data_IF_678593822961
#
_entry.id   IF_678593822961
#
_cell.length_a   1.000
_cell.length_b   1.000
_cell.length_c   1.000
_cell.angle_alpha   90.00
_cell.angle_beta   90.00
_cell.angle_gamma   90.00
#
_symmetry.space_group_name_H-M   'P 1'
#
loop_
_entity.id
_entity.type
_entity.pdbx_description
1 polymer ?
#
# COMPACT_ATOMS: atom_id res chain seq x y z
N UNK A 1 -35.79 -23.93 -62.60
CA UNK A 1 -33.83 -23.73 -63.49
C UNK A 1 -33.52 -22.75 -63.22
N UNK A 2 -31.88 -22.25 -62.60
CA UNK A 2 -31.27 -23.18 -61.60
C UNK A 2 -30.26 -21.78 -60.89
N UNK A 3 -30.37 -22.25 -59.54
CA UNK A 3 -28.47 -22.96 -59.32
C UNK A 3 -28.20 -21.84 -59.30
N UNK A 4 -26.66 -21.18 -58.38
CA UNK A 4 -25.90 -22.07 -57.41
C UNK A 4 -25.69 -21.41 -55.80
N UNK A 5 -25.46 -21.55 -54.72
CA UNK A 5 -24.44 -23.17 -54.16
C UNK A 5 -23.01 -22.26 -54.42
N UNK A 6 -21.96 -22.09 -53.35
CA UNK A 6 -20.87 -22.71 -52.59
C UNK A 6 -20.69 -22.50 -51.78
N UNK A 7 -19.77 -23.02 -51.15
CA UNK A 7 -18.80 -23.14 -49.97
C UNK A 7 -17.72 -22.88 -50.06
N UNK A 8 -16.96 -22.71 -49.18
CA UNK A 8 -15.10 -21.94 -48.78
C UNK A 8 -14.75 -23.18 -49.36
N UNK A 9 -13.50 -22.72 -49.75
CA UNK A 9 -12.31 -23.40 -50.33
C UNK A 9 -11.42 -23.19 -49.22
N UNK A 10 -10.52 -24.43 -48.59
CA UNK A 10 -9.95 -25.04 -47.95
C UNK A 10 -8.04 -24.99 -48.88
N UNK A 11 -7.25 -24.85 -48.41
CA UNK A 11 -6.01 -25.95 -49.17
C UNK A 11 -5.00 -24.56 -48.88
N UNK A 12 -3.71 -24.63 -48.92
CA UNK A 12 -2.99 -25.80 -47.90
C UNK A 12 -1.29 -25.12 -47.76
N UNK A 13 -1.00 -25.15 -46.69
CA UNK A 13 0.36 -24.93 -46.07
C UNK A 13 1.37 -25.75 -46.67
N UNK A 14 2.42 -25.85 -46.89
CA UNK A 14 3.61 -26.66 -47.04
C UNK A 14 4.70 -26.31 -45.63
N UNK A 15 4.59 -27.25 -45.17
CA UNK A 15 5.60 -27.58 -44.09
C UNK A 15 6.81 -27.88 -45.12
N UNK A 16 7.83 -27.53 -44.09
CA UNK A 16 9.54 -28.53 -44.09
C UNK A 16 9.94 -27.35 -42.82
N UNK A 17 10.87 -28.25 -42.05
CA UNK A 17 11.53 -28.49 -40.98
C UNK A 17 13.22 -28.72 -42.07
N UNK A 18 14.45 -27.82 -41.98
CA UNK A 18 15.68 -28.03 -41.62
C UNK A 18 16.38 -27.09 -40.78
N UNK A 19 17.46 -27.92 -40.15
CA UNK A 19 18.53 -27.25 -38.87
C UNK A 19 19.57 -27.01 -39.87
N UNK A 20 20.97 -26.25 -39.21
CA UNK A 20 20.95 -25.35 -38.45
C UNK A 20 22.39 -24.61 -38.77
N UNK A 21 23.04 -23.81 -37.62
CA UNK A 21 24.11 -22.84 -37.22
C UNK A 21 25.11 -22.52 -38.00
N UNK A 22 26.30 -21.99 -38.38
CA UNK A 22 27.34 -20.69 -37.36
C UNK A 22 27.62 -19.55 -37.68
N UNK A 23 27.69 -18.77 -36.79
CA UNK A 23 29.18 -18.59 -36.06
C UNK A 23 29.21 -17.83 -35.28
N UNK A 24 30.16 -17.88 -33.87
CA UNK A 24 30.69 -17.14 -33.04
C UNK A 24 31.96 -15.99 -33.71
N UNK A 25 32.41 -15.16 -32.92
CA UNK A 25 33.34 -14.84 -32.04
C UNK A 25 33.13 -13.36 -32.04
N UNK A 26 33.52 -12.95 -31.02
CA UNK A 26 33.87 -11.35 -30.40
C UNK A 26 34.27 -10.93 -28.85
N UNK A 27 34.84 -11.49 -28.11
CA UNK A 27 35.31 -11.63 -26.48
C UNK A 27 36.29 -10.37 -26.06
N UNK A 28 35.70 -9.20 -24.91
CA UNK A 28 36.94 -8.71 -24.15
C UNK A 28 36.23 -8.07 -23.01
N UNK A 29 36.47 -7.97 -22.04
CA UNK A 29 36.93 -8.55 -21.00
C UNK A 29 36.51 -7.83 -19.18
N UNK A 30 36.67 -9.11 -18.34
CA UNK A 30 35.94 -8.96 -17.02
C UNK A 30 36.56 -7.84 -16.39
N UNK A 31 36.23 -7.74 -14.69
CA UNK A 31 36.39 -8.38 -14.07
C UNK A 31 35.40 -8.19 -12.90
N UNK A 32 35.55 -9.41 -11.79
CA UNK A 32 34.23 -10.30 -11.16
C UNK A 32 34.33 -9.38 -9.43
N UNK A 33 33.65 -10.15 -8.44
CA UNK A 33 33.19 -11.36 -8.12
C UNK A 33 31.75 -11.41 -7.84
N UNK A 34 31.53 -12.93 -8.08
CA UNK A 34 30.32 -13.75 -7.85
C UNK A 34 30.12 -14.10 -6.17
N UNK A 35 29.44 -13.74 -5.79
CA UNK A 35 28.89 -14.91 -4.55
C UNK A 35 27.78 -15.04 -4.25
N UNK A 36 26.95 -16.11 -4.34
CA UNK A 36 26.42 -17.28 -3.98
C UNK A 36 25.35 -16.91 -3.51
N UNK A 37 24.41 -17.75 -4.28
CA UNK A 37 22.69 -18.45 -3.32
C UNK A 37 22.43 -18.89 -4.46
N UNK A 38 22.58 -20.46 -4.78
CA UNK A 38 21.87 -21.30 -5.30
C UNK A 38 21.92 -22.52 -4.16
N UNK A 39 20.64 -23.53 -3.78
CA UNK A 39 20.45 -24.45 -3.28
C UNK A 39 19.54 -23.94 -2.31
N UNK A 40 18.29 -25.21 -2.07
CA UNK A 40 17.54 -25.67 -2.72
C UNK A 40 16.63 -26.27 -1.90
N UNK A 41 14.88 -26.15 -2.34
CA UNK A 41 14.39 -27.31 -2.74
C UNK A 41 12.77 -26.95 -3.09
N UNK A 42 12.02 -27.18 -3.91
CA UNK A 42 11.11 -28.71 -3.89
C UNK A 42 10.28 -29.48 -3.00
N UNK A 43 9.11 -29.63 -2.93
CA UNK A 43 7.88 -29.71 -2.49
C UNK A 43 8.46 -31.44 -2.82
N UNK A 44 8.43 -31.97 -1.74
CA UNK A 44 8.04 -33.37 -1.61
C UNK A 44 6.15 -33.99 -1.28
N UNK A 45 5.86 -35.22 -1.70
CA UNK A 45 4.52 -35.51 -0.86
C UNK A 45 4.97 -37.03 -0.63
N UNK A 46 4.66 -37.51 0.84
CA UNK A 46 4.22 -38.04 1.50
C UNK A 46 3.47 -37.64 3.40
N UNK A 47 3.01 -37.95 3.67
CA UNK A 47 1.94 -37.52 4.73
C UNK A 47 2.58 -39.12 5.93
N UNK A 48 2.87 -37.84 6.80
CA UNK A 48 3.11 -38.52 8.51
C UNK A 48 3.27 -37.71 9.66
N UNK A 49 2.60 -37.14 10.77
CA UNK A 49 2.29 -36.50 11.81
C UNK A 49 3.10 -37.74 12.76
N UNK A 50 3.92 -36.81 13.27
CA UNK A 50 4.46 -37.84 14.64
C UNK A 50 5.18 -36.13 15.40
N UNK A 51 4.24 -35.82 16.33
CA UNK A 51 4.88 -35.20 17.46
C UNK A 51 6.09 -35.33 18.32
N UNK A 52 6.92 -34.46 19.35
CA UNK A 52 8.05 -34.76 20.00
C UNK A 52 7.98 -33.30 20.37
N UNK A 53 8.02 -33.58 21.72
CA UNK A 53 8.00 -31.73 22.98
C UNK A 53 9.76 -31.64 23.12
N UNK A 54 10.00 -30.72 23.34
CA UNK A 54 10.78 -30.23 23.66
C UNK A 54 11.23 -29.20 24.31
N UNK A 55 11.42 -29.03 26.02
CA UNK A 55 11.22 -27.99 26.48
C UNK A 55 12.75 -27.28 27.05
N UNK A 56 12.35 -26.06 27.61
CA UNK A 56 13.48 -25.08 28.38
C UNK A 56 14.65 -24.73 28.21
N UNK A 57 15.23 -23.51 28.24
CA UNK A 57 16.03 -22.51 28.01
C UNK A 57 15.99 -21.30 27.95
N UNK A 58 15.68 -20.42 29.40
CA UNK A 58 15.62 -19.03 29.60
C UNK A 58 16.82 -18.43 29.67
N UNK A 59 17.70 -17.60 28.80
CA UNK A 59 18.76 -17.02 29.04
C UNK A 59 17.93 -15.31 28.95
N UNK A 60 17.75 -14.24 30.49
CA UNK A 60 17.81 -13.15 30.26
C UNK A 60 19.47 -12.51 30.42
N UNK A 61 19.93 -11.86 29.32
CA UNK A 61 21.13 -11.08 29.87
C UNK A 61 21.12 -9.52 29.28
N UNK A 62 20.36 -8.52 30.23
CA UNK A 62 20.44 -7.29 29.90
C UNK A 62 22.24 -6.73 29.49
N UNK A 63 21.77 -6.67 28.06
CA UNK A 63 23.32 -5.50 27.78
C UNK A 63 23.39 -4.05 28.09
N UNK A 64 23.71 -3.77 29.02
CA UNK A 64 24.03 -1.97 29.75
C UNK A 64 25.47 -1.67 28.71
N UNK A 65 24.74 -0.16 28.13
CA UNK A 65 26.12 -0.12 27.06
C UNK A 65 27.22 1.23 28.08
N UNK A 66 28.51 1.09 27.72
CA UNK A 66 29.34 1.59 28.52
C UNK A 66 29.06 3.36 28.13
N UNK A 67 29.31 4.30 29.12
CA UNK A 67 29.68 5.37 28.47
C UNK A 67 31.10 5.63 28.27
N UNK A 68 31.59 6.90 27.48
CA UNK A 68 32.84 7.25 27.41
C UNK A 68 33.60 7.99 28.61
N UNK A 69 34.76 7.76 28.92
CA UNK A 69 35.90 7.91 29.47
C UNK A 69 36.39 9.01 29.08
N UNK A 70 36.20 10.99 28.91
CA UNK A 70 37.29 11.96 29.41
C UNK A 70 37.96 11.76 30.30
N UNK A 71 39.26 11.66 29.96
CA UNK A 71 40.73 11.89 30.76
C UNK A 71 40.92 13.24 30.62
N UNK A 72 41.19 13.99 31.58
CA UNK A 72 42.02 15.07 32.04
C UNK A 72 42.85 15.21 32.84
N UNK A 73 44.11 15.69 32.73
CA UNK A 73 45.11 16.36 33.30
C UNK A 73 45.25 16.58 34.96
N UNK A 74 46.62 16.78 35.31
CA UNK A 74 47.09 17.17 35.56
C UNK A 74 47.03 17.70 37.20
N UNK A 75 47.71 17.38 38.08
CA UNK A 75 47.88 17.72 39.51
C UNK A 75 48.61 18.77 39.47
N UNK A 76 48.32 20.06 40.50
CA UNK A 76 48.65 21.23 40.92
C UNK A 76 47.85 22.10 42.32
N UNK A 77 48.43 21.89 43.14
CA UNK A 77 48.22 23.38 44.09
C UNK A 77 47.10 23.56 44.81
N UNK A 78 47.88 23.47 45.95
CA UNK A 78 46.98 23.73 47.69
C UNK A 78 46.37 25.27 47.79
N UNK A 79 45.56 25.40 48.38
CA UNK A 79 44.90 26.69 48.53
C UNK A 79 43.90 27.13 49.20
N UNK A 80 43.62 28.29 50.42
CA UNK A 80 42.78 27.94 51.36
C UNK A 80 41.36 28.47 50.91
N UNK A 81 40.25 27.92 51.76
CA UNK A 81 39.13 27.85 51.16
C UNK A 81 38.15 29.49 51.85
N UNK A 82 37.50 29.93 50.70
CA UNK A 82 36.93 30.66 50.84
C UNK A 82 35.38 30.32 50.69
N UNK A 83 33.99 31.03 51.59
CA UNK A 83 32.89 30.80 51.95
C UNK A 83 32.18 31.20 50.38
N UNK A 84 31.07 30.50 50.36
CA UNK A 84 30.51 30.32 49.09
C UNK A 84 28.76 30.80 49.61
N UNK A 85 27.92 31.68 49.17
CA UNK A 85 26.98 32.15 49.40
C UNK A 85 25.84 31.48 49.27
N UNK A 86 25.10 31.67 50.09
CA UNK A 86 23.74 30.97 50.10
C UNK A 86 22.76 30.31 49.10
N UNK A 87 22.74 28.77 49.25
CA UNK A 87 21.49 28.28 48.21
C UNK A 87 20.35 29.29 47.82
N UNK A 88 20.28 29.10 46.31
CA UNK A 88 19.35 29.12 45.58
C UNK A 88 18.31 27.78 45.58
N UNK A 89 17.35 27.25 46.40
CA UNK A 89 16.07 26.75 46.49
C UNK A 89 15.45 26.31 45.30
N UNK A 90 16.36 25.21 44.38
CA UNK A 90 15.69 25.04 43.34
C UNK A 90 13.72 24.45 43.39
N UNK A 91 12.72 24.98 43.61
CA UNK A 91 11.58 24.36 43.63
C UNK A 91 11.02 22.83 43.45
N UNK A 92 11.35 21.85 44.08
CA UNK A 92 11.05 20.57 43.33
C UNK A 92 9.62 20.38 43.08
N UNK A 93 9.24 21.04 41.66
CA UNK A 93 8.38 20.18 40.88
C UNK A 93 8.28 18.96 40.70
N UNK A 94 7.64 18.52 41.30
CA UNK A 94 7.34 17.29 40.78
C UNK A 94 5.92 16.90 39.56
N UNK A 95 6.61 17.71 38.44
CA UNK A 95 5.94 17.68 37.14
C UNK A 95 5.65 16.65 36.97
N UNK A 96 4.33 15.27 37.08
CA UNK A 96 3.61 14.45 36.64
C UNK A 96 3.60 14.61 34.90
N UNK A 97 4.78 13.60 34.58
CA UNK A 97 4.78 13.62 33.20
C UNK A 97 3.50 12.25 32.71
N UNK A 98 1.89 13.39 32.18
CA UNK A 98 0.91 12.73 32.12
C UNK A 98 1.55 12.11 30.74
N UNK A 99 1.76 10.44 30.66
CA UNK A 99 2.19 9.84 29.47
C UNK A 99 0.56 9.75 28.74
N UNK A 100 0.69 11.05 27.63
CA UNK A 100 -0.54 10.34 26.59
C UNK A 100 0.11 9.54 26.01
N UNK A 101 -0.32 8.27 26.29
CA UNK A 101 -0.20 6.70 25.66
C UNK A 101 -1.82 7.25 24.42
N UNK A 102 -1.09 7.71 23.36
CA UNK A 102 -1.49 7.93 22.28
C UNK A 102 -2.28 6.45 21.84
N UNK A 103 -3.26 6.62 21.88
CA UNK A 103 -4.14 4.79 21.62
C UNK A 103 -3.78 4.59 19.78
N UNK A 104 -3.69 3.46 20.12
CA UNK A 104 -3.84 2.97 18.21
C UNK A 104 -4.87 3.19 17.47
N UNK A 105 -4.99 4.26 16.50
CA UNK A 105 -6.06 3.83 15.81
C UNK A 105 -7.02 2.59 15.28
N UNK A 106 -8.05 2.28 15.06
CA UNK A 106 -8.75 1.47 15.14
C UNK A 106 -9.32 1.38 13.40
N UNK A 107 -8.92 0.67 12.55
CA UNK A 107 -8.94 0.26 11.41
C UNK A 107 -9.82 -1.21 11.15
N UNK A 108 -10.80 -0.60 10.11
CA UNK A 108 -11.58 -1.64 9.89
C UNK A 108 -11.11 -2.11 8.56
N UNK A 109 -10.86 -3.20 7.82
CA UNK A 109 -10.57 -3.59 6.20
C UNK A 109 -11.89 -4.52 6.28
N UNK A 110 -12.71 -3.46 5.41
CA UNK A 110 -14.07 -4.30 4.84
C UNK A 110 -13.99 -5.58 4.15
N UNK A 111 -14.26 -6.74 4.75
CA UNK A 111 -14.12 -8.25 3.85
C UNK A 111 -15.43 -8.05 3.30
N UNK A 112 -15.68 -8.12 2.34
CA UNK A 112 -16.31 -8.67 1.02
C UNK A 112 -16.42 -9.44 0.29
N UNK A 113 -15.20 -10.17 0.65
CA UNK A 113 -14.80 -10.91 -0.58
C UNK A 113 -13.98 -10.97 -1.41
N UNK A 114 -13.40 -9.94 -1.38
CA UNK A 114 -12.15 -9.18 -2.67
C UNK A 114 -11.09 -8.85 -1.33
N UNK A 115 -10.14 -8.72 -2.12
CA UNK A 115 -8.84 -8.31 -1.92
C UNK A 115 -7.37 -9.01 -0.82
N UNK A 116 -6.18 -8.51 -1.41
CA UNK A 116 -5.42 -9.05 -0.15
C UNK A 116 -5.45 -9.13 1.22
N UNK A 117 -6.43 -9.62 1.82
CA UNK A 117 -6.86 -9.22 3.38
C UNK A 117 -5.77 -9.51 4.58
N UNK A 118 -5.25 -10.35 4.13
CA UNK A 118 -4.21 -10.57 5.53
C UNK A 118 -2.73 -9.55 5.20
N UNK A 119 -2.23 -9.38 3.69
CA UNK A 119 -1.34 -8.47 3.07
C UNK A 119 -1.79 -7.27 3.79
N UNK A 120 -2.59 -6.76 3.47
CA UNK A 120 -3.39 -5.01 4.10
C UNK A 120 -3.64 -5.59 5.16
N UNK A 121 -3.69 -6.25 6.33
CA UNK A 121 -4.24 -6.22 7.89
C UNK A 121 -2.91 -6.23 8.28
N UNK A 122 -1.43 -6.98 7.94
CA UNK A 122 -0.34 -6.72 8.20
C UNK A 122 0.18 -5.31 8.21
N UNK A 123 0.28 -5.25 7.02
CA UNK A 123 0.74 -3.81 7.16
C UNK A 123 -0.01 -2.69 7.76
N UNK A 124 -1.33 -2.40 7.60
CA UNK A 124 -1.98 -1.45 8.46
C UNK A 124 -1.25 -1.89 10.21
N UNK A 125 -1.47 -3.09 10.60
CA UNK A 125 -0.93 -3.17 12.22
C UNK A 125 1.17 -2.53 12.25
N UNK A 126 1.44 -2.94 11.31
CA UNK A 126 2.78 -2.57 11.30
C UNK A 126 3.31 -1.02 11.48
N UNK A 127 2.22 -0.34 10.69
CA UNK A 127 2.20 1.30 10.58
C UNK A 127 1.71 1.30 11.60
N UNK A 128 0.87 0.76 12.45
CA UNK A 128 0.52 0.88 14.01
C UNK A 128 -0.77 1.17 14.47
N UNK A 129 -1.42 0.65 13.63
CA UNK A 129 -3.61 0.72 14.13
C UNK A 129 -3.35 -0.29 14.65
N UNK A 130 -4.93 -0.28 14.97
CA UNK A 130 -5.35 -1.71 16.06
C UNK A 130 -6.54 -2.23 14.54
N UNK A 131 -6.54 -3.29 13.95
CA UNK A 131 -7.00 -4.00 13.29
C UNK A 131 -7.27 -5.22 12.95
N UNK A 132 -8.92 -4.64 12.29
CA UNK A 132 -10.08 -5.86 12.20
C UNK A 132 -10.50 -6.02 10.76
N UNK A 133 -10.19 -7.06 10.71
CA UNK A 133 -10.69 -7.83 9.29
C UNK A 133 -12.55 -8.60 9.55
N UNK A 134 -13.46 -7.31 8.71
CA UNK A 134 -14.84 -8.05 9.09
C UNK A 134 -15.75 -7.19 7.96
N UNK A 135 -16.80 -8.09 7.99
CA UNK A 135 -18.28 -7.71 7.14
C UNK A 135 -18.93 -6.88 8.08
N UNK A 136 -19.23 -6.86 9.40
CA UNK A 136 -19.45 -6.16 10.25
C UNK A 136 -20.03 -4.46 10.10
N UNK A 137 -21.33 -4.09 9.88
CA UNK A 137 -21.81 -2.77 9.67
C UNK A 137 -21.52 -1.96 10.76
N UNK A 138 -21.34 -2.40 11.90
CA UNK A 138 -21.47 -1.01 12.90
C UNK A 138 -19.94 -1.26 13.24
N UNK A 139 -18.87 -2.04 13.17
CA UNK A 139 -17.48 -2.07 13.08
C UNK A 139 -17.02 -1.07 11.95
N UNK A 140 -17.36 -1.44 10.84
CA UNK A 140 -16.90 -0.42 9.61
C UNK A 140 -17.88 0.58 9.94
N UNK A 141 -18.90 1.25 10.49
CA UNK A 141 -19.22 2.20 10.59
C UNK A 141 -18.45 3.09 11.66
N UNK A 142 -18.41 2.61 12.90
CA UNK A 142 -17.73 3.26 13.82
C UNK A 142 -16.09 2.81 14.41
N UNK A 143 -15.74 2.54 13.28
CA UNK A 143 -14.07 2.32 13.54
C UNK A 143 -13.17 3.72 12.60
N UNK A 144 -12.41 4.21 13.49
CA UNK A 144 -11.34 5.71 13.33
C UNK A 144 -11.29 5.27 11.71
N UNK A 145 -10.78 4.30 10.91
CA UNK A 145 -10.58 4.76 9.28
C UNK A 145 -10.87 3.06 9.25
N UNK A 146 -11.75 3.54 7.82
CA UNK A 146 -12.28 2.17 7.03
C UNK A 146 -11.32 1.94 5.95
N UNK A 147 -10.89 0.55 5.52
CA UNK A 147 -10.32 0.59 4.03
C UNK A 147 -11.23 -0.61 3.68
N UNK A 148 -11.23 0.41 2.32
CA UNK A 148 -11.84 -0.64 1.06
C UNK A 148 -11.01 -1.24 0.48
N UNK A 149 -10.38 -2.49 0.19
CA UNK A 149 -9.45 -3.06 0.00
C UNK A 149 -9.89 -3.94 -1.89
N UNK A 150 -9.60 -4.34 -3.16
CA UNK A 150 -10.47 -5.00 -4.08
C UNK A 150 -8.88 -4.90 -4.96
N UNK A 151 -8.92 -6.26 -5.54
CA UNK A 151 -8.20 -7.40 -6.37
C UNK A 151 -9.13 -7.66 -7.69
N UNK A 152 -8.79 -8.30 -8.74
CA UNK A 152 -9.77 -8.98 -9.69
C UNK A 152 -10.70 -7.73 -10.74
N UNK A 153 -11.83 -8.55 -11.11
CA UNK A 153 -12.52 -7.20 -11.76
C UNK A 153 -13.55 -6.57 -11.16
N UNK A 154 -13.92 -5.23 -11.27
CA UNK A 154 -15.18 -4.09 -10.90
C UNK A 154 -16.37 -4.51 -10.63
N UNK A 155 -16.46 -5.27 -11.61
CA UNK A 155 -17.91 -5.71 -11.56
C UNK A 155 -18.03 -6.89 -10.38
N UNK A 156 -17.41 -7.42 -9.87
CA UNK A 156 -17.05 -8.51 -8.63
C UNK A 156 -16.82 -7.95 -7.51
N UNK A 157 -15.68 -6.81 -7.87
CA UNK A 157 -15.77 -6.27 -6.22
C UNK A 157 -17.01 -5.65 -5.99
N UNK A 158 -17.63 -5.27 -7.07
CA UNK A 158 -18.90 -3.74 -6.64
C UNK A 158 -20.53 -5.17 -6.12
N UNK A 159 -20.02 -6.53 -6.96
CA UNK A 159 -20.95 -7.27 -6.42
C UNK A 159 -21.03 -7.80 -4.51
N UNK A 160 -20.00 -7.78 -4.68
CA UNK A 160 -19.07 -8.39 -3.05
C UNK A 160 -19.51 -6.96 -2.25
N UNK A 161 -19.17 -5.41 -2.60
CA UNK A 161 -19.52 -4.37 -1.69
C UNK A 161 -21.33 -4.49 -1.51
N UNK A 162 -21.97 -4.57 -2.77
CA UNK A 162 -23.60 -4.77 -2.02
C UNK A 162 -23.50 -5.64 -1.27
N UNK A 163 -23.45 -7.09 -1.64
CA UNK A 163 -23.93 -8.18 -0.78
C UNK A 163 -23.29 -7.71 0.80
N UNK A 164 -22.75 -6.62 1.39
CA UNK A 164 -22.45 -6.06 2.83
C UNK A 164 -23.18 -4.49 2.88
N UNK A 165 -24.02 -4.00 1.94
CA UNK A 165 -24.55 -2.92 1.68
C UNK A 165 -23.17 -1.68 1.83
N UNK A 166 -22.23 -2.41 1.90
CA UNK A 166 -20.63 -1.68 1.44
C UNK A 166 -20.50 0.01 1.03
N UNK A 167 -21.34 0.60 -0.20
CA UNK A 167 -21.58 1.72 -0.50
C UNK A 167 -22.37 2.64 0.09
N UNK A 168 -23.30 2.01 1.12
CA UNK A 168 -24.10 3.03 2.04
C UNK A 168 -23.01 2.88 3.34
N UNK A 169 -22.31 1.94 3.79
CA UNK A 169 -21.62 2.20 4.98
C UNK A 169 -20.08 3.39 4.36
N UNK A 170 -19.70 3.26 3.30
CA UNK A 170 -18.83 4.57 2.70
C UNK A 170 -19.63 5.92 2.80
N UNK A 171 -20.68 6.15 2.20
CA UNK A 171 -21.14 7.13 1.96
C UNK A 171 -21.72 7.78 3.36
N UNK A 172 -22.29 7.02 4.08
CA UNK A 172 -22.10 7.02 6.16
C UNK A 172 -21.05 7.67 6.49
N UNK A 173 -19.95 7.21 5.86
CA UNK A 173 -18.48 7.92 6.87
C UNK A 173 -18.54 8.84 6.48
N UNK A 174 -18.53 9.14 5.40
CA UNK A 174 -18.27 10.12 4.32
C UNK A 174 -19.07 11.41 4.63
N UNK A 175 -20.36 11.26 4.96
CA UNK A 175 -21.36 12.15 5.02
C UNK A 175 -20.77 12.61 6.65
N UNK A 176 -20.48 11.78 7.31
CA UNK A 176 -19.59 12.40 8.55
C UNK A 176 -18.76 12.42 8.50
N UNK A 177 -17.46 13.15 7.59
CA UNK A 177 -16.37 13.34 6.93
C UNK A 177 -14.65 12.33 7.88
N UNK A 178 -15.90 11.30 8.13
CA UNK A 178 -15.20 9.63 8.56
C UNK A 178 -14.47 9.41 7.76
N UNK A 179 -12.57 9.29 7.97
CA UNK A 179 -11.57 8.29 7.02
C UNK A 179 -12.18 7.00 6.24
N UNK A 180 -12.10 7.15 5.09
CA UNK A 180 -12.12 5.87 4.26
C UNK A 180 -10.73 6.25 3.43
N UNK A 181 -10.47 4.57 3.02
CA UNK A 181 -9.11 4.63 1.83
C UNK A 181 -9.35 3.35 0.81
N UNK A 182 -9.30 3.48 0.05
CA UNK A 182 -9.93 2.59 -1.27
C UNK A 182 -8.08 2.04 -1.84
N UNK A 183 -8.24 1.52 -2.10
CA UNK A 183 -6.77 0.38 -2.67
C UNK A 183 -7.01 -0.63 -3.89
N UNK A 184 -6.29 -0.34 -5.16
CA UNK A 184 -6.51 -0.76 -6.41
C UNK A 184 -7.68 -0.64 -7.05
N UNK A 185 -8.27 -1.96 -7.17
CA UNK A 185 -9.93 -2.06 -7.33
C UNK A 185 -10.54 -1.57 -6.23
N UNK A 186 -10.53 -1.56 -4.76
CA UNK A 186 -11.33 -0.82 -4.02
C UNK A 186 -11.40 1.29 -4.09
N UNK A 187 -10.12 1.47 -4.63
CA UNK A 187 -10.21 2.67 -5.06
C UNK A 187 -11.09 2.77 -6.76
N UNK A 188 -10.70 1.91 -7.29
CA UNK A 188 -11.97 2.19 -8.59
C UNK A 188 -13.28 2.37 -8.39
N UNK A 189 -13.57 1.11 -7.77
CA UNK A 189 -15.19 1.20 -7.37
C UNK A 189 -15.52 2.57 -6.78
N UNK A 190 -14.48 3.15 -6.23
CA UNK A 190 -15.15 4.73 -5.84
C UNK A 190 -15.40 5.82 -6.66
N UNK A 191 -14.98 5.70 -8.15
CA UNK A 191 -15.73 6.08 -9.51
C UNK A 191 -16.76 6.34 -9.65
N UNK A 192 -17.44 6.79 -10.58
CA UNK A 192 -18.90 6.50 -11.52
C UNK A 192 -19.28 5.20 -11.81
N UNK A 193 -18.43 4.63 -12.27
CA UNK A 193 -18.48 3.50 -13.52
C UNK A 193 -17.07 2.66 -13.76
N UNK A 194 -17.12 1.39 -13.95
CA UNK A 194 -16.05 0.65 -14.14
C UNK A 194 -16.54 0.03 -15.67
N UNK A 195 -15.40 0.41 -17.03
CA UNK A 195 -15.33 -0.35 -18.67
C UNK A 195 -14.73 -1.92 -18.59
N UNK A 196 -15.05 -3.03 -18.04
CA UNK A 196 -14.17 -4.31 -18.47
C UNK A 196 -14.69 -4.90 -19.52
N UNK A 197 -14.24 -4.79 -20.89
CA UNK A 197 -14.74 -5.03 -21.97
C UNK A 197 -16.13 -4.54 -22.64
N UNK A 198 -17.33 -5.31 -22.56
CA UNK A 198 -18.52 -5.42 -23.38
C UNK A 198 -19.48 -4.80 -22.05
N UNK A 199 -18.81 -5.12 -19.99
CA UNK A 199 -19.61 -5.07 -19.24
C UNK A 199 -18.95 -3.36 -18.95
N UNK A 200 -20.65 -2.97 -18.21
CA UNK A 200 -20.24 -1.33 -17.92
C UNK A 200 -20.81 -2.12 -16.21
N UNK A 201 -20.54 -1.44 -15.24
CA UNK A 201 -20.74 -1.64 -13.26
C UNK A 201 -20.38 -0.47 -12.88
N UNK A 202 -21.81 -0.04 -12.77
CA UNK A 202 -22.21 1.46 -11.85
C UNK A 202 -21.13 0.89 -10.44
N UNK A 203 -19.81 1.83 -9.86
CA UNK A 203 -19.42 2.54 -8.72
C UNK A 203 -20.19 3.35 -7.48
N UNK A 204 -19.75 3.03 -6.70
CA UNK A 204 -20.03 3.66 -5.37
C UNK A 204 -20.23 5.64 -5.83
N UNK A 205 -19.63 5.83 -7.03
CA UNK A 205 -20.14 7.39 -7.42
C UNK A 205 -19.87 8.68 -6.10
N UNK A 206 -18.79 8.64 -5.54
CA UNK A 206 -17.57 9.44 -4.75
C UNK A 206 -16.65 10.11 -5.96
N UNK A 207 -16.50 9.85 -6.86
CA UNK A 207 -15.64 10.72 -7.79
C UNK A 207 -16.42 10.53 -9.46
N UNK A 208 -16.27 11.43 -9.69
CA UNK A 208 -16.94 11.64 -11.23
C UNK A 208 -15.84 11.14 -11.39
N UNK A 209 -15.93 10.45 -13.02
CA UNK A 209 -15.03 9.34 -13.86
C UNK A 209 -15.62 8.12 -14.26
N UNK A 210 -14.73 7.44 -14.87
CA UNK A 210 -14.60 6.27 -15.51
C UNK A 210 -13.47 5.12 -15.82
N UNK A 211 -13.67 4.26 -14.83
CA UNK A 211 -12.47 3.43 -14.98
C UNK A 211 -12.28 2.23 -16.31
N UNK A 212 -11.28 2.51 -16.67
CA UNK A 212 -11.31 2.16 -18.27
C UNK A 212 -9.39 1.28 -18.68
N UNK A 213 -10.11 0.11 -19.57
CA UNK A 213 -8.30 -0.16 -20.02
C UNK A 213 -7.61 0.75 -20.37
N UNK A 214 -6.37 0.75 -20.11
CA UNK A 214 -5.09 1.67 -19.80
C UNK A 214 -5.06 0.61 -21.52
N UNK A 215 -4.16 1.81 -22.25
CA UNK A 215 -3.25 1.96 -23.57
C UNK A 215 -1.80 1.98 -23.64
N UNK A 216 -1.25 1.00 -23.15
CA UNK A 216 0.11 0.48 -23.28
C UNK A 216 0.69 -0.61 -24.53
N UNK A 217 1.44 -0.73 -24.90
CA UNK A 217 2.50 -1.62 -25.45
C UNK A 217 1.83 -3.11 -24.16
N UNK A 218 2.44 -2.84 -23.28
CA UNK A 218 2.13 -4.48 -22.41
C UNK A 218 1.34 -3.84 -20.89
N UNK A 219 -0.14 -4.85 -20.88
CA UNK A 219 -1.21 -4.92 -20.08
C UNK A 219 -0.76 -6.34 -19.83
N UNK A 220 -0.97 -6.25 -18.24
CA UNK A 220 -1.45 -5.24 -16.98
C UNK A 220 0.05 -4.39 -16.95
N UNK A 221 -0.31 -2.97 -16.42
CA UNK A 221 0.64 -2.46 -15.84
C UNK A 221 1.13 -3.54 -14.68
N UNK A 222 2.25 -3.88 -14.70
CA UNK A 222 2.97 -4.69 -13.85
C UNK A 222 4.13 -4.13 -13.17
N UNK A 223 4.61 -3.97 -12.18
CA UNK A 223 5.62 -3.79 -11.50
C UNK A 223 5.74 -2.14 -10.74
N UNK A 224 6.95 -1.79 -10.61
CA UNK A 224 7.16 -0.73 -9.49
C UNK A 224 7.67 0.69 -10.21
N UNK A 225 6.41 1.83 -9.89
CA UNK A 225 6.50 3.08 -10.87
C UNK A 225 6.99 4.10 -9.79
N UNK A 226 6.89 4.67 -10.53
CA UNK A 226 7.26 6.30 -9.76
C UNK A 226 5.79 6.90 -9.95
N UNK A 227 5.18 8.54 -9.20
CA UNK A 227 4.37 8.76 -9.03
C UNK A 227 4.79 10.91 -8.95
N UNK A 228 3.66 11.05 -10.00
CA UNK A 228 3.69 12.30 -10.04
C UNK A 228 3.03 13.26 -8.94
N UNK A 229 3.40 13.56 -7.79
CA UNK A 229 3.18 14.17 -6.43
C UNK A 229 2.84 15.16 -6.15
N UNK A 230 1.70 15.88 -5.91
CA UNK A 230 1.52 17.27 -5.85
C UNK A 230 1.60 17.74 -4.38
N UNK A 231 2.33 18.71 -4.40
CA UNK A 231 3.56 19.45 -3.04
C UNK A 231 2.64 19.29 -1.80
N UNK A 232 1.23 19.42 -1.56
CA UNK A 232 0.42 19.51 -0.57
C UNK A 232 -0.35 17.96 -0.07
N UNK A 233 0.38 17.13 -0.76
CA UNK A 233 0.36 15.53 -0.53
C UNK A 233 0.08 15.21 1.03
N UNK A 234 -0.55 14.87 1.86
CA UNK A 234 -0.38 14.36 3.15
C UNK A 234 -0.09 12.52 3.14
N UNK A 235 -0.35 12.20 2.11
CA UNK A 235 -0.40 10.71 1.55
C UNK A 235 1.70 10.35 1.53
N UNK A 236 1.36 11.39 0.67
CA UNK A 236 3.34 10.93 0.07
C UNK A 236 4.20 11.89 1.14
N UNK A 237 3.80 12.34 2.05
CA UNK A 237 4.92 13.22 2.87
C UNK A 237 6.02 12.37 3.15
N UNK A 238 7.46 12.27 2.57
CA UNK A 238 8.45 11.89 2.58
C UNK A 238 8.87 10.60 1.91
N UNK A 239 8.04 10.37 0.63
CA UNK A 239 8.24 9.46 -0.03
C UNK A 239 7.58 10.12 -1.54
N UNK A 240 7.57 11.40 -1.63
CA UNK A 240 7.69 11.91 -3.08
C UNK A 240 8.29 11.25 -4.33
N UNK A 241 9.03 10.84 -4.22
CA UNK A 241 10.38 10.74 -4.99
C UNK A 241 10.07 9.04 -5.23
N UNK A 242 9.72 8.09 -4.40
CA UNK A 242 10.07 6.77 -4.65
C UNK A 242 8.68 6.08 -5.30
N UNK A 243 9.19 4.65 -5.21
CA UNK A 243 8.35 3.92 -6.34
C UNK A 243 7.70 2.50 -5.56
N UNK A 244 6.12 2.79 -6.27
CA UNK A 244 4.90 1.95 -5.49
C UNK A 244 4.65 1.06 -6.18
N UNK A 245 4.22 -0.26 -5.68
CA UNK A 245 3.85 -1.57 -6.78
C UNK A 245 2.60 -1.52 -7.57
N UNK A 246 2.82 -1.33 -8.73
CA UNK A 246 1.09 -1.61 -9.18
C UNK A 246 0.71 -2.88 -9.64
N UNK A 247 -0.63 -3.61 -9.86
CA UNK A 247 -1.13 -4.41 -10.97
C UNK A 247 -1.70 -4.51 -11.43
N UNK A 248 -2.23 -3.54 -12.48
CA UNK A 248 -3.99 -3.43 -13.55
C UNK A 248 -3.73 -3.11 -14.94
N UNK A 249 -5.01 -3.78 -15.22
CA UNK A 249 -5.18 -3.54 -16.58
C UNK A 249 -6.20 -2.50 -16.93
N UNK A 250 -6.88 -1.71 -15.45
CA UNK A 250 -7.94 -0.74 -16.01
C UNK A 250 -7.64 0.61 -15.42
N UNK A 251 -7.87 1.60 -14.90
CA UNK A 251 -7.41 3.02 -14.54
C UNK A 251 -8.81 4.34 -14.62
N UNK A 252 -8.80 4.87 -14.19
CA UNK A 252 -9.32 6.14 -13.96
C UNK A 252 -7.90 6.74 -14.96
N UNK A 253 -8.64 7.54 -16.34
CA UNK A 253 -7.35 8.61 -16.81
C UNK A 253 -7.61 9.91 -16.73
N UNK A 254 -8.73 10.12 -15.87
CA UNK A 254 -9.62 11.84 -16.06
C UNK A 254 -9.79 11.90 -14.10
N UNK A 255 -9.40 13.16 -13.96
CA UNK A 255 -9.95 13.19 -12.73
C UNK A 255 -10.63 14.56 -12.79
N UNK A 256 -12.15 14.85 -12.74
CA UNK A 256 -13.01 15.83 -12.81
C UNK A 256 -12.81 16.74 -11.03
N UNK A 257 -11.77 17.83 -11.20
CA UNK A 257 -11.72 18.03 -9.73
C UNK A 257 -12.47 19.99 -9.06
N UNK A 258 -13.41 19.62 -10.40
CA UNK A 258 -14.50 20.64 -9.91
C UNK A 258 -15.91 20.43 -9.35
N UNK A 259 -16.19 18.63 -9.19
CA UNK A 259 -17.03 18.35 -8.37
C UNK A 259 -17.10 18.00 -7.28
N UNK A 260 -15.58 18.46 -6.58
CA UNK A 260 -15.00 18.52 -5.26
C UNK A 260 -15.46 19.00 -4.18
N UNK A 261 -15.93 19.51 -2.70
CA UNK A 261 -16.65 20.29 -1.98
C UNK A 261 -15.95 21.81 -2.16
N UNK A 262 -16.53 22.68 -1.82
CA UNK A 262 -17.00 23.89 -2.25
C UNK A 262 -16.10 24.79 -1.88
N UNK A 263 -14.72 24.11 -1.08
CA UNK A 263 -13.91 24.53 0.02
C UNK A 263 -12.14 23.78 -0.02
N UNK A 264 -12.22 22.41 -0.73
CA UNK A 264 -11.07 22.28 -0.73
C UNK A 264 -10.61 21.31 -1.76
N UNK A 265 -9.89 21.36 -3.03
CA UNK A 265 -9.79 21.09 -3.89
C UNK A 265 -9.02 19.71 -3.84
N UNK A 266 -9.40 18.55 -4.62
CA UNK A 266 -9.01 16.75 -4.40
C UNK A 266 -7.23 16.99 -4.92
N UNK A 267 -6.26 16.68 -3.90
CA UNK A 267 -5.35 16.64 -4.55
C UNK A 267 -4.74 15.41 -5.30
N UNK A 268 -4.44 14.97 -6.45
CA UNK A 268 -4.34 13.85 -7.33
C UNK A 268 -2.86 13.56 -7.61
N UNK A 269 -2.89 12.90 -7.63
CA UNK A 269 -1.46 12.09 -8.02
C UNK A 269 -1.50 11.25 -8.88
N UNK A 270 -0.43 11.52 -10.16
CA UNK A 270 -0.83 11.22 -11.41
C UNK A 270 0.40 9.89 -11.83
N UNK A 271 0.19 9.00 -12.39
CA UNK A 271 1.50 8.66 -12.87
C UNK A 271 1.18 8.37 -14.63
N UNK A 272 2.24 7.71 -14.72
CA UNK A 272 2.12 7.26 -16.39
C UNK A 272 2.53 5.59 -17.13
N UNK A 273 1.63 5.07 -17.63
CA UNK A 273 2.32 3.39 -18.24
C UNK A 273 1.20 3.57 -19.64
N UNK A 274 2.04 3.91 -20.98
CA UNK A 274 1.57 3.84 -22.14
C UNK A 274 0.70 5.49 -22.13
N UNK A 275 -0.16 5.82 -21.36
CA UNK A 275 -1.03 7.01 -20.34
C UNK A 275 -0.71 7.38 -19.35
N UNK A 276 -0.76 8.55 -19.36
CA UNK A 276 -1.58 9.11 -17.93
C UNK A 276 -2.83 8.40 -17.23
N UNK A 277 -2.43 7.75 -15.65
CA UNK A 277 -3.57 7.52 -15.03
C UNK A 277 -3.44 8.16 -13.62
N UNK A 278 -4.52 8.15 -12.93
CA UNK A 278 -4.60 8.73 -11.59
C UNK A 278 -4.30 7.47 -10.67
N UNK A 279 -3.22 7.87 -10.30
CA UNK A 279 -2.31 6.70 -9.46
C UNK A 279 -2.52 6.85 -7.82
N UNK A 280 -3.37 8.44 -6.88
CA UNK A 280 -3.88 8.38 -6.12
C UNK A 280 -4.48 9.58 -5.95
N UNK A 281 -5.36 9.62 -4.84
CA UNK A 281 -6.58 10.58 -4.86
C UNK A 281 -6.34 10.70 -3.26
N UNK A 282 -6.14 12.61 -2.89
CA UNK A 282 -6.86 13.07 -1.48
C UNK A 282 -7.96 14.02 -1.36
N UNK A 283 -9.14 13.28 -1.00
CA UNK A 283 -10.08 14.05 -1.06
C UNK A 283 -11.41 14.05 -0.07
N UNK A 284 -10.90 15.31 0.91
CA UNK A 284 -11.25 15.94 2.46
C UNK A 284 -10.67 14.43 3.13
N UNK A 285 -12.23 13.30 3.47
CA UNK A 285 -11.75 12.36 4.71
C UNK A 285 -11.80 11.15 3.46
N UNK A 286 -11.90 11.06 1.99
CA UNK A 286 -11.92 9.84 1.30
C UNK A 286 -10.24 9.83 0.46
N UNK A 287 -9.97 8.89 0.74
CA UNK A 287 -8.11 8.60 -0.23
C UNK A 287 -8.40 7.28 -0.71
N UNK A 288 -7.78 7.39 -1.93
CA UNK A 288 -7.66 6.05 -2.93
C UNK A 288 -5.83 6.10 -3.08
N UNK A 289 -5.59 4.97 -3.62
CA UNK A 289 -4.54 4.42 -4.13
C UNK A 289 -4.52 3.46 -5.05
N UNK A 290 -3.96 3.54 -6.49
CA UNK A 290 -3.82 2.41 -7.67
C UNK A 290 -3.07 1.78 -7.30
N UNK A 291 -1.78 2.10 -6.98
CA UNK A 291 -1.11 1.01 -6.16
C UNK A 291 -1.21 0.11 -5.29
N UNK A 292 -0.48 -0.62 -5.04
CA UNK A 292 -0.77 -1.79 -3.20
C UNK A 292 0.51 -1.16 -2.45
N UNK A 293 -0.28 0.12 -1.35
CA UNK A 293 1.00 0.23 -0.43
C UNK A 293 1.39 -1.05 0.63
N UNK A 294 0.68 -1.81 0.83
CA UNK A 294 0.97 -3.23 1.29
C UNK A 294 2.17 -4.51 0.83
N UNK A 295 2.09 -3.79 -0.67
CA UNK A 295 3.18 -4.40 -1.36
C UNK A 295 4.06 -3.48 -1.73
N UNK A 296 4.33 -2.31 -1.55
CA UNK A 296 5.20 -1.26 -2.01
C UNK A 296 6.81 -0.90 -0.73
N UNK A 297 6.51 -1.87 -0.12
CA UNK A 297 7.76 -2.10 0.71
C UNK A 297 7.75 -0.76 1.98
N UNK A 298 8.99 -0.37 1.75
CA UNK A 298 9.38 0.82 2.81
C UNK A 298 8.29 2.13 2.75
N UNK A 299 8.33 2.39 1.33
CA UNK A 299 7.59 3.94 1.12
C UNK A 299 5.88 3.48 1.30
N UNK A 300 5.57 2.12 0.95
CA UNK A 300 4.13 2.05 1.30
C UNK A 300 3.75 2.09 2.68
N UNK A 301 4.85 1.68 3.17
CA UNK A 301 4.63 1.64 5.20
C UNK A 301 4.29 3.30 5.51
N UNK A 302 5.28 3.70 5.01
CA UNK A 302 5.71 5.09 5.17
C UNK A 302 3.39 5.74 5.20
N UNK A 303 3.60 5.55 3.76
CA UNK A 303 2.40 5.65 3.19
C UNK A 303 0.91 5.47 4.28
N UNK A 304 1.10 4.33 4.51
CA UNK A 304 0.25 4.09 5.39
C UNK A 304 0.25 4.61 6.72
N UNK A 305 1.56 5.10 7.49
CA UNK A 305 1.76 5.46 8.58
C UNK A 305 0.94 7.51 8.53
N UNK A 306 1.30 7.81 7.39
CA UNK A 306 0.72 8.95 6.69
C UNK A 306 -0.39 9.23 7.01
N UNK A 307 -1.20 8.28 6.32
CA UNK A 307 -2.80 8.19 6.28
C UNK A 307 -3.44 7.95 7.58
N UNK A 308 -2.42 6.75 8.69
CA UNK A 308 -3.01 6.78 10.24
C UNK A 308 -3.19 7.98 10.76
N UNK A 309 -1.70 8.96 10.35
CA UNK A 309 -1.79 10.51 11.16
C UNK A 309 -3.07 11.46 10.95
N UNK A 310 -3.88 10.71 9.63
CA UNK A 310 -4.44 11.60 9.24
C UNK A 310 -6.15 11.12 10.47
N UNK A 311 -6.18 9.93 10.86
CA UNK A 311 -7.60 9.57 11.33
C UNK A 311 -7.47 9.63 12.96
N UNK A 312 -6.36 10.78 14.01
CA UNK A 312 -5.91 11.38 15.14
C UNK A 312 -6.81 12.59 15.60
N UNK A 313 -6.79 13.12 14.39
CA UNK A 313 -7.45 14.60 13.86
C UNK A 313 -8.41 14.77 14.08
N UNK A 314 -9.26 14.23 14.83
CA UNK A 314 -10.69 14.42 14.59
C UNK A 314 -11.13 14.23 16.11
#
# INVERSE_FOLDING_TARGET
MPTTSSKPSSRRWPGRCARPWPWTRGLAACPAPRAACEFWCRADRSGRISARRGVLGRHTRERRCPKPACATGSRIGSGPARALPRHCRRPRGHGRVITVTSRRPRVVILDYGSGNLRSAQRAFERAGADVSVTADRDAALSCDGLVVPGVGAFASCMRGLHAVDGPRVIDRRLAGGRPVLGICVGMQVLFDRGVEGPAQTTGCQQWVGVVDRLTAPVIPHMGWNTVAVPKDSRLFAGVQTERFYFVHSYAARTFDADTAAPFVPPVVTWAEHGEPFVAAVENGALSGTQFHPEKSGRAGAILLANWLSTLSSV
#
